data_IF_216522135144
#
_entry.id   IF_216522135144
#
_cell.length_a   1.000
_cell.length_b   1.000
_cell.length_c   1.000
_cell.angle_alpha   90.00
_cell.angle_beta   90.00
_cell.angle_gamma   90.00
#
_symmetry.space_group_name_H-M   'P 1'
#
loop_
_entity.id
_entity.type
_entity.pdbx_description
1 polymer ?
#
# COMPACT_ATOMS: atom_id res chain seq x y z
N UNK A 1 5.58 10.62 5.64
CA UNK A 1 5.78 9.39 5.51
C UNK A 1 6.79 9.05 7.19
N UNK A 2 6.29 7.77 7.43
CA UNK A 2 6.22 7.79 9.03
C UNK A 2 7.93 6.66 8.86
N UNK A 3 8.49 6.26 9.92
CA UNK A 3 10.01 5.69 10.43
C UNK A 3 10.05 4.40 10.01
N UNK A 4 11.32 4.11 9.45
CA UNK A 4 11.83 2.30 9.21
C UNK A 4 11.83 2.24 10.24
N UNK A 5 11.06 0.92 10.35
CA UNK A 5 11.76 -0.37 11.45
C UNK A 5 12.07 -1.70 10.99
N UNK A 6 13.02 -1.46 10.55
CA UNK A 6 14.03 -3.26 10.26
C UNK A 6 14.25 -4.21 11.07
N UNK A 7 13.00 -5.40 10.76
CA UNK A 7 13.65 -6.46 11.26
C UNK A 7 13.16 -7.35 9.99
N UNK A 8 14.85 -7.90 10.04
CA UNK A 8 15.53 -8.95 9.06
C UNK A 8 15.03 -8.70 7.74
N UNK A 9 15.69 -7.46 7.64
CA UNK A 9 15.27 -6.83 6.02
C UNK A 9 13.71 -6.50 5.10
N UNK A 10 12.77 -6.75 5.72
CA UNK A 10 11.46 -5.75 5.61
C UNK A 10 11.45 -4.47 5.82
N UNK A 11 10.75 -4.17 5.10
CA UNK A 11 10.49 -2.36 4.53
C UNK A 11 8.66 -2.12 5.12
N UNK A 12 8.49 -1.26 5.94
CA UNK A 12 7.03 -0.72 5.98
C UNK A 12 6.48 -0.03 5.63
N UNK A 13 5.45 0.76 5.03
CA UNK A 13 5.46 1.85 4.26
C UNK A 13 3.59 1.92 4.13
N UNK A 14 3.66 2.57 5.61
CA UNK A 14 2.06 3.66 5.63
C UNK A 14 1.20 4.11 4.21
N UNK A 15 0.10 3.57 3.63
CA UNK A 15 -0.61 4.31 2.91
C UNK A 15 -1.79 5.19 3.54
N UNK A 16 -1.98 6.57 3.50
CA UNK A 16 -3.04 6.87 4.36
C UNK A 16 -4.28 7.65 3.54
N UNK A 17 -5.41 7.06 3.85
CA UNK A 17 -6.85 6.93 3.00
C UNK A 17 -7.28 7.71 3.80
N UNK A 18 -7.78 9.38 3.38
CA UNK A 18 -8.58 10.76 3.64
C UNK A 18 -9.67 10.43 3.22
N UNK A 19 -10.88 10.73 3.98
CA UNK A 19 -12.09 11.21 3.54
C UNK A 19 -12.18 12.90 3.32
N UNK A 20 -11.81 13.02 2.18
CA UNK A 20 -12.23 14.32 1.01
C UNK A 20 -13.77 15.04 1.54
N UNK A 21 -14.60 14.35 1.36
CA UNK A 21 -15.87 14.44 1.43
C UNK A 21 -16.47 15.22 2.86
N UNK A 22 -17.90 15.64 2.51
CA UNK A 22 -18.80 16.28 3.49
C UNK A 22 -19.29 15.30 4.33
N UNK A 23 -19.08 13.87 4.17
CA UNK A 23 -19.71 12.79 4.70
C UNK A 23 -18.89 11.80 4.97
N UNK A 24 -19.63 11.08 5.92
CA UNK A 24 -18.70 9.92 6.05
C UNK A 24 -18.69 8.40 5.43
N UNK A 25 -17.68 7.72 5.02
CA UNK A 25 -17.49 7.04 4.39
C UNK A 25 -17.15 6.07 4.91
N UNK A 26 -17.31 4.45 4.60
CA UNK A 26 -16.73 3.44 4.86
C UNK A 26 -15.84 2.28 3.94
N UNK A 27 -14.88 2.50 4.59
CA UNK A 27 -13.84 1.25 4.09
C UNK A 27 -13.70 0.27 4.33
N UNK A 28 -13.64 -0.95 3.50
CA UNK A 28 -13.21 -2.36 4.21
C UNK A 28 -12.63 -3.47 3.29
N UNK A 29 -11.52 -4.00 3.77
CA UNK A 29 -11.02 -4.84 3.20
C UNK A 29 -9.30 -3.78 3.49
N UNK A 30 -8.66 -4.60 1.58
CA UNK A 30 -7.48 -4.77 1.32
C UNK A 30 -7.65 -3.40 0.26
N UNK A 31 -6.31 -2.48 -0.02
CA UNK A 31 -6.05 -1.44 -0.87
C UNK A 31 -5.47 -2.88 -2.22
N UNK A 32 -5.65 -2.27 -3.06
CA UNK A 32 -4.76 -3.25 -4.19
C UNK A 32 -3.95 -1.58 -4.69
N UNK A 33 -2.54 -2.38 -4.99
CA UNK A 33 -1.21 -1.82 -5.25
C UNK A 33 -0.61 -2.29 -5.88
N UNK A 34 -0.42 -1.37 -7.03
CA UNK A 34 1.13 -2.00 -8.37
C UNK A 34 2.02 -0.48 -7.86
N UNK A 35 2.96 -1.39 -8.55
CA UNK A 35 4.21 -0.17 -9.34
C UNK A 35 4.22 -0.03 -10.77
N UNK A 36 4.40 0.79 -10.98
CA UNK A 36 4.31 1.69 -12.37
C UNK A 36 5.96 2.20 -12.76
N UNK A 37 6.16 2.37 -14.36
CA UNK A 37 7.07 2.74 -14.83
C UNK A 37 6.77 4.05 -14.90
N UNK A 38 7.74 5.12 -15.58
CA UNK A 38 7.50 6.47 -16.25
C UNK A 38 6.10 7.24 -17.24
N UNK A 39 6.02 5.37 -17.76
CA UNK A 39 4.62 5.55 -19.09
C UNK A 39 3.30 4.94 -18.33
N UNK A 40 3.60 5.23 -16.76
CA UNK A 40 2.52 4.37 -15.96
C UNK A 40 1.95 2.73 -16.88
N UNK A 41 2.84 1.76 -16.82
CA UNK A 41 3.17 0.71 -16.98
C UNK A 41 3.21 -0.06 -15.90
N UNK A 42 2.36 -1.53 -15.75
CA UNK A 42 3.03 -2.07 -14.50
C UNK A 42 4.04 -2.69 -14.25
N UNK A 43 5.22 -2.72 -13.54
CA UNK A 43 6.16 -3.53 -13.34
C UNK A 43 5.87 -4.84 -12.71
N UNK A 44 5.79 -5.62 -12.42
CA UNK A 44 5.46 -7.21 -11.75
C UNK A 44 3.97 -6.95 -11.14
N UNK A 45 3.62 -8.32 -10.69
CA UNK A 45 2.72 -8.36 -9.61
C UNK A 45 2.11 -6.72 -8.66
N UNK A 46 1.03 -7.08 -9.12
CA UNK A 46 0.13 -6.34 -7.67
C UNK A 46 0.12 -6.97 -6.33
N UNK A 47 0.69 -6.26 -5.11
CA UNK A 47 0.86 -6.46 -3.85
C UNK A 47 -0.63 -7.72 -3.32
N UNK A 48 0.15 -8.60 -2.90
CA UNK A 48 -0.82 -9.65 -2.31
C UNK A 48 -1.18 -9.45 -0.75
N UNK A 49 -2.77 -9.85 -0.36
CA UNK A 49 -3.13 -9.70 1.22
C UNK A 49 -2.36 -10.26 1.99
N UNK A 50 -2.00 -9.36 3.20
CA UNK A 50 -1.17 -10.01 4.37
C UNK A 50 -2.13 -11.17 4.68
N UNK A 51 -3.42 -11.14 4.54
CA UNK A 51 -4.21 -12.77 5.33
C UNK A 51 -5.06 -11.94 6.18
N UNK A 52 -4.07 -10.98 6.89
CA UNK A 52 -4.74 -10.74 8.27
C UNK A 52 -6.30 -10.09 8.68
N UNK A 53 -7.54 -10.65 9.70
CA UNK A 53 -8.72 -10.15 9.88
C UNK A 53 -8.38 -8.48 9.49
N UNK A 54 -9.58 -8.14 8.79
CA UNK A 54 -9.86 -6.80 8.64
C UNK A 54 -11.74 -6.43 9.21
N UNK A 55 -11.93 -5.69 10.04
CA UNK A 55 -13.26 -4.56 10.14
C UNK A 55 -13.43 -3.66 9.06
N UNK A 56 -15.02 -3.13 9.53
CA UNK A 56 -15.44 -1.74 8.56
C UNK A 56 -14.70 -0.51 9.62
N UNK A 57 -14.19 0.12 8.80
CA UNK A 57 -13.49 1.50 9.44
C UNK A 57 -14.40 2.47 8.61
N UNK A 58 -15.57 3.28 9.23
CA UNK A 58 -15.80 4.23 8.98
C UNK A 58 -14.89 5.69 9.31
N UNK A 59 -15.05 6.24 8.66
CA UNK A 59 -14.22 8.03 8.25
C UNK A 59 -15.32 9.23 8.37
N UNK A 60 -14.96 9.96 8.98
CA UNK A 60 -16.01 11.30 9.13
C UNK A 60 -15.35 12.13 8.23
N UNK A 61 -15.74 13.10 7.64
CA UNK A 61 -14.74 14.35 6.77
C UNK A 61 -13.40 14.56 7.78
N UNK A 62 -12.56 14.51 7.18
CA UNK A 62 -11.09 14.89 7.02
C UNK A 62 -10.23 13.95 7.78
N UNK A 63 -10.80 12.53 8.45
CA UNK A 63 -10.49 11.51 8.81
C UNK A 63 -9.85 10.50 8.04
N UNK A 64 -8.59 9.70 8.60
CA UNK A 64 -7.71 8.90 7.67
C UNK A 64 -7.86 7.67 8.64
N UNK A 65 -8.14 6.77 7.54
CA UNK A 65 -7.56 5.55 7.77
C UNK A 65 -5.62 5.22 7.17
N UNK A 66 -5.39 4.50 7.78
CA UNK A 66 -4.33 3.22 7.06
C UNK A 66 -4.37 2.09 6.58
N UNK A 67 -3.24 1.81 5.72
CA UNK A 67 -2.97 0.79 4.97
C UNK A 67 -1.73 0.43 5.07
N UNK A 68 -1.07 -0.80 5.61
CA UNK A 68 0.82 -0.71 5.41
C UNK A 68 1.01 -1.77 4.47
N UNK A 69 1.87 -1.32 3.19
CA UNK A 69 2.77 -2.45 2.41
C UNK A 69 4.16 -2.56 3.29
N UNK A 70 4.43 -3.85 2.73
CA UNK A 70 5.32 -4.52 2.87
C UNK A 70 6.21 -5.15 1.92
N UNK A 71 7.61 -4.32 2.14
CA UNK A 71 8.84 -5.27 0.52
C UNK A 71 9.62 -5.04 1.96
N UNK A 72 11.29 -5.71 0.58
CA UNK A 72 12.10 -5.94 1.16
C UNK A 72 13.16 -4.71 0.94
N UNK A 73 14.22 -4.74 1.75
CA UNK A 73 15.29 -4.00 2.03
C UNK A 73 16.66 -4.10 0.87
N UNK A 74 16.09 -4.55 -0.06
CA UNK A 74 16.74 -4.85 -0.66
C UNK A 74 16.76 -6.87 -1.31
N UNK A 75 18.14 -7.73 -1.38
CA UNK A 75 17.53 -8.61 -2.17
C UNK A 75 17.89 -9.46 -1.26
N UNK A 76 16.94 -10.17 -0.54
CA UNK A 76 17.10 -11.23 0.64
C UNK A 76 16.72 -12.43 0.01
N UNK A 77 17.71 -12.59 -0.52
CA UNK A 77 17.71 -14.04 -1.11
C UNK A 77 16.93 -14.28 -2.40
N UNK A 78 16.44 -13.16 -3.30
CA UNK A 78 16.12 -13.07 -4.69
C UNK A 78 16.17 -11.67 -5.49
N UNK A 79 16.07 -11.38 -6.74
CA UNK A 79 16.40 -10.47 -7.09
C UNK A 79 15.76 -9.18 -7.24
N UNK A 80 15.92 -8.26 -7.33
CA UNK A 80 15.17 -6.77 -8.00
C UNK A 80 14.68 -6.85 -8.79
N UNK A 81 13.05 -6.26 -9.00
CA UNK A 81 12.58 -5.46 -10.57
C UNK A 81 12.96 -4.47 -10.50
N UNK A 82 12.58 -4.15 -11.86
CA UNK A 82 13.01 -2.30 -11.93
C UNK A 82 12.20 -1.37 -11.15
N UNK A 83 13.40 0.00 -11.02
CA UNK A 83 12.44 0.18 -9.76
C UNK A 83 11.41 1.46 -10.44
N UNK A 84 10.44 1.11 -9.70
CA UNK A 84 8.81 2.45 -10.58
C UNK A 84 9.06 3.67 -9.81
N UNK A 85 8.49 4.41 -10.76
CA UNK A 85 8.32 5.80 -10.51
C UNK A 85 6.86 6.36 -9.66
N UNK A 86 6.14 5.53 -10.19
CA UNK A 86 4.45 5.58 -9.54
C UNK A 86 4.30 4.16 -8.47
N UNK A 87 3.52 4.80 -7.65
CA UNK A 87 2.43 3.73 -7.16
C UNK A 87 0.91 4.25 -7.49
N UNK A 88 0.33 2.72 -8.08
CA UNK A 88 -0.98 2.85 -8.78
C UNK A 88 -1.53 2.27 -7.27
N UNK A 89 -2.35 2.81 -6.57
CA UNK A 89 -3.56 2.46 -5.73
C UNK A 89 -4.79 2.66 -5.83
N UNK A 90 -5.35 1.35 -5.66
CA UNK A 90 -7.17 1.52 -5.56
C UNK A 90 -7.53 1.19 -4.11
N UNK A 91 -8.61 2.63 -3.15
CA UNK A 91 -9.23 2.45 -2.31
C UNK A 91 -10.13 0.91 -2.65
N UNK A 92 -10.17 0.34 -0.74
CA UNK A 92 -10.84 -0.63 -0.70
C UNK A 92 -12.16 0.00 -0.80
N UNK A 93 -12.82 -1.22 -1.63
CA UNK A 93 -14.15 -1.38 -2.49
C UNK A 93 -14.64 0.24 -3.44
N UNK A 94 -13.03 0.74 -4.22
CA UNK A 94 -13.04 1.63 -5.27
C UNK A 94 -12.37 0.84 -6.33
N UNK A 95 -13.12 1.36 -7.55
CA UNK A 95 -11.93 0.95 -8.41
C UNK A 95 -11.67 2.29 -9.41
N UNK A 96 -11.45 3.14 -8.72
CA UNK A 96 -10.67 4.70 -9.09
C UNK A 96 -9.30 4.56 -8.51
N UNK A 97 -8.51 4.29 -9.27
CA UNK A 97 -7.15 4.05 -8.65
C UNK A 97 -6.39 6.14 -8.54
N UNK A 98 -5.71 6.01 -7.63
CA UNK A 98 -4.78 6.79 -7.60
C UNK A 98 -3.32 6.97 -8.00
N UNK A 99 -2.64 7.95 -8.54
CA UNK A 99 -1.31 7.61 -8.91
C UNK A 99 -0.62 8.48 -8.17
N UNK A 100 0.65 7.78 -7.09
CA UNK A 100 1.30 8.28 -6.21
C UNK A 100 2.67 8.45 -6.54
N UNK A 101 3.15 9.17 -6.82
CA UNK A 101 5.05 9.55 -7.36
C UNK A 101 5.71 9.20 -6.21
N UNK A 102 6.43 8.00 -6.65
CA UNK A 102 6.79 7.64 -5.35
C UNK A 102 8.19 6.52 -6.29
N UNK A 103 9.09 6.59 -5.78
CA UNK A 103 10.80 6.19 -6.34
C UNK A 103 10.32 4.48 -5.69
N UNK A 104 10.18 3.39 -6.14
CA UNK A 104 9.50 2.27 -5.47
C UNK A 104 10.41 1.19 -6.21
N UNK A 105 10.56 -0.17 -5.30
CA UNK A 105 11.96 -1.27 -5.93
C UNK A 105 11.18 -2.28 -5.00
N UNK A 106 10.56 -3.38 -5.12
CA UNK A 106 10.13 -4.41 -5.24
C UNK A 106 11.50 -5.66 -5.44
N UNK A 107 11.60 -6.19 -4.16
CA UNK A 107 12.88 -7.74 -4.25
C UNK A 107 12.49 -8.95 -3.46
N UNK A 108 12.90 -9.80 -3.60
CA UNK A 108 12.73 -11.03 -3.34
C UNK A 108 11.12 -11.56 -3.49
N UNK A 109 10.46 -10.85 -4.52
CA UNK A 109 9.01 -11.33 -4.68
C UNK A 109 8.41 -10.44 -3.66
N UNK A 110 8.95 -9.70 -2.72
CA UNK A 110 7.93 -9.89 -1.61
C UNK A 110 7.27 -8.38 -1.57
N UNK A 111 5.82 -8.41 -2.09
CA UNK A 111 5.21 -7.18 -1.99
C UNK A 111 3.86 -7.51 -1.38
N UNK A 112 3.92 -7.26 -0.43
CA UNK A 112 2.32 -7.57 0.39
C UNK A 112 1.96 -6.05 0.82
N UNK A 113 0.43 -6.16 1.53
CA UNK A 113 -0.23 -4.88 1.75
C UNK A 113 -1.38 -5.59 2.95
N UNK A 114 -1.47 -4.60 3.94
CA UNK A 114 -2.76 -5.05 5.12
C UNK A 114 -3.63 -4.46 4.45
N UNK A 115 -4.59 -4.97 5.43
CA UNK A 115 -5.97 -4.03 5.33
C UNK A 115 -5.91 -2.67 6.25
N UNK A 116 -6.92 -1.88 5.48
CA UNK A 116 -7.12 -0.59 5.85
C UNK A 116 -7.48 -0.62 7.27
N UNK A 117 -6.75 -0.34 8.23
CA UNK A 117 -7.25 -0.14 10.02
C UNK A 117 -6.89 1.63 10.32
N UNK A 118 -7.23 1.69 11.84
CA UNK A 118 -7.21 3.12 12.53
C UNK A 118 -5.73 2.65 13.12
N UNK A 119 -5.55 1.71 13.32
CA UNK A 119 -4.12 1.29 14.41
C UNK A 119 -2.53 1.50 13.34
N UNK A 120 -2.62 1.82 12.55
CA UNK A 120 -1.68 1.63 11.21
C UNK A 120 -0.47 0.26 11.51
N UNK A 121 -1.37 -0.74 11.58
CA UNK A 121 -1.00 -2.02 11.74
C UNK A 121 -0.61 -3.10 11.02
N UNK A 122 0.03 -3.49 10.22
CA UNK A 122 -0.23 -4.80 9.11
C UNK A 122 -1.36 -6.05 9.51
#
# INVERSE_FOLDING_TARGET
MGRKEGAAGSLYWPIAFTNTSTTSCALRGYPGVSVLDTAHRQIGPAAVHSGRSYATVTLAPAHSATAVIRTTNGPVGGPCRATGSYLRVYPPASRTAVLVPAAWKVCSGIFQVGPVNTDGTL
#
